data_IF_908085618467
#
_entry.id   IF_908085618467
#
_cell.length_a   1.000
_cell.length_b   1.000
_cell.length_c   1.000
_cell.angle_alpha   90.00
_cell.angle_beta   90.00
_cell.angle_gamma   90.00
#
_symmetry.space_group_name_H-M   'P 1'
#
loop_
_entity.id
_entity.type
_entity.pdbx_description
1 polymer ?
#
# COMPACT_ATOMS: atom_id res chain seq x y z
N UNK A 1 -7.50 -12.93 -12.73
CA UNK A 1 -8.57 -12.38 -12.18
C UNK A 1 -7.95 -11.57 -10.73
N UNK A 2 -7.65 -10.16 -10.84
CA UNK A 2 -7.50 -9.52 -9.87
C UNK A 2 -8.55 -9.58 -8.41
N UNK A 3 -7.51 -10.57 -7.54
CA UNK A 3 -8.32 -10.84 -6.49
C UNK A 3 -8.49 -9.65 -5.22
N UNK A 4 -8.16 -8.09 -5.71
CA UNK A 4 -8.51 -7.11 -4.44
C UNK A 4 -9.97 -6.67 -4.83
N UNK A 5 -10.62 -6.13 -3.74
CA UNK A 5 -12.07 -5.61 -3.93
C UNK A 5 -11.75 -4.58 -4.42
N UNK A 6 -13.02 -4.54 -5.78
CA UNK A 6 -13.39 -2.94 -6.62
C UNK A 6 -13.20 -1.46 -6.03
N UNK A 7 -13.47 -1.75 -4.77
CA UNK A 7 -13.18 -0.46 -4.02
C UNK A 7 -12.03 -0.12 -4.14
N UNK A 8 -10.85 -1.13 -3.30
CA UNK A 8 -9.42 -1.07 -3.19
C UNK A 8 -8.91 -0.76 -4.46
N UNK A 9 -9.24 -1.20 -5.56
CA UNK A 9 -8.59 -0.65 -6.96
C UNK A 9 -8.84 0.11 -7.19
N UNK A 10 -10.26 1.01 -7.38
CA UNK A 10 -10.61 2.61 -7.77
C UNK A 10 -9.53 3.99 -6.89
N UNK A 11 -9.36 3.18 -5.66
CA UNK A 11 -8.53 4.21 -4.95
C UNK A 11 -7.24 3.69 -5.17
N UNK A 12 -6.64 2.13 -5.34
CA UNK A 12 -5.13 2.22 -6.05
C UNK A 12 -4.88 2.89 -7.49
N UNK A 13 -6.19 2.96 -8.43
CA UNK A 13 -5.74 3.50 -9.70
C UNK A 13 -5.22 5.12 -9.76
N UNK A 14 -5.60 5.84 -8.52
CA UNK A 14 -5.49 7.39 -8.47
C UNK A 14 -4.03 7.42 -7.84
N UNK A 15 -3.27 6.82 -7.45
CA UNK A 15 -1.68 6.82 -7.05
C UNK A 15 -0.91 5.40 -7.82
N UNK A 16 -1.38 5.13 -9.23
CA UNK A 16 -0.07 3.89 -10.08
C UNK A 16 -0.47 4.67 -10.95
N UNK A 17 1.00 4.56 -11.78
CA UNK A 17 1.27 5.13 -12.87
C UNK A 17 0.61 3.93 -14.50
N UNK A 18 -0.03 3.50 -13.96
CA UNK A 18 -0.33 2.57 -15.21
C UNK A 18 -1.77 1.65 -14.78
N UNK A 19 -2.27 0.60 -15.29
CA UNK A 19 -3.34 -0.43 -14.73
C UNK A 19 -2.90 -1.30 -13.86
N UNK A 20 -3.53 -1.93 -13.38
CA UNK A 20 -3.04 -3.22 -12.22
C UNK A 20 -3.06 -4.33 -13.76
N UNK A 21 -1.54 -5.08 -13.76
CA UNK A 21 -1.50 -5.96 -14.34
C UNK A 21 -1.89 -7.21 -13.20
N UNK A 22 -1.44 -7.29 -12.10
CA UNK A 22 -0.99 -8.28 -11.93
C UNK A 22 -1.36 -7.78 -10.02
N UNK A 23 -1.67 -8.79 -8.73
CA UNK A 23 -1.21 -9.10 -7.55
C UNK A 23 -1.10 -10.57 -7.28
N UNK A 24 0.17 -10.29 -6.68
CA UNK A 24 0.28 -11.90 -5.81
C UNK A 24 0.04 -11.26 -4.49
N UNK A 25 -0.32 -12.17 -3.64
CA UNK A 25 -0.24 -12.10 -1.97
C UNK A 25 1.28 -12.79 -1.52
N UNK A 26 2.01 -11.70 -1.04
CA UNK A 26 3.56 -12.08 -0.33
C UNK A 26 3.31 -12.30 1.26
N UNK A 27 2.58 -12.50 1.75
CA UNK A 27 2.46 -12.53 2.97
C UNK A 27 1.12 -11.71 3.99
N UNK A 28 1.05 -11.33 5.12
CA UNK A 28 0.13 -10.46 5.53
C UNK A 28 -0.43 -11.45 6.89
N UNK A 29 -0.25 -10.70 8.16
CA UNK A 29 -0.43 -11.69 9.89
C UNK A 29 -1.95 -11.65 9.27
N UNK A 30 -2.91 -11.77 11.04
CA UNK A 30 -3.78 -11.68 10.67
C UNK A 30 -4.55 -10.06 10.89
N UNK A 31 -3.08 -9.52 10.62
CA UNK A 31 -3.74 -7.56 10.73
C UNK A 31 -3.86 -6.94 9.11
N UNK A 32 -3.03 -6.87 8.81
CA UNK A 32 -3.00 -6.17 7.45
C UNK A 32 -2.75 -7.50 6.42
N UNK A 33 -3.51 -7.21 4.76
CA UNK A 33 -2.93 -8.26 4.24
C UNK A 33 -2.08 -7.41 3.06
N UNK A 34 -0.94 -8.39 2.78
CA UNK A 34 -0.23 -8.02 1.76
C UNK A 34 0.59 -8.23 0.66
N UNK A 35 0.71 -7.64 -0.84
CA UNK A 35 1.12 -7.70 -1.52
C UNK A 35 1.93 -7.14 -3.17
N UNK A 36 2.24 -8.02 -3.68
CA UNK A 36 2.84 -7.54 -4.47
C UNK A 36 2.51 -6.96 -5.58
N UNK A 37 2.48 -6.03 -6.10
CA UNK A 37 1.63 -5.47 -6.94
C UNK A 37 1.57 -4.87 -8.28
N UNK A 38 2.14 -5.12 -9.25
CA UNK A 38 2.50 -4.78 -10.51
C UNK A 38 1.45 -3.96 -11.47
N UNK A 39 1.88 -2.73 -11.58
CA UNK A 39 1.17 -1.71 -12.00
C UNK A 39 1.89 -0.98 -13.20
N UNK A 40 1.40 -0.73 -14.66
CA UNK A 40 1.94 -0.83 -15.56
C UNK A 40 3.69 -1.20 -16.27
N UNK A 41 4.43 -0.83 -15.97
CA UNK A 41 5.70 -1.25 -16.01
C UNK A 41 6.34 -1.23 -14.50
N UNK A 42 5.94 -0.72 -13.70
CA UNK A 42 6.29 -0.41 -12.09
C UNK A 42 5.84 -1.02 -11.04
N UNK A 43 6.68 -2.03 -10.08
CA UNK A 43 6.26 -3.23 -9.16
C UNK A 43 6.25 -2.59 -7.64
N UNK A 44 5.18 -2.41 -7.02
CA UNK A 44 5.27 -1.96 -5.66
C UNK A 44 4.47 -2.64 -4.71
N UNK A 45 4.83 -2.53 -3.19
CA UNK A 45 4.48 -3.45 -2.17
C UNK A 45 3.23 -2.81 -2.07
N UNK A 46 2.36 -3.25 -1.43
CA UNK A 46 0.85 -2.92 -1.40
C UNK A 46 0.46 -3.52 0.49
N UNK A 47 0.10 -3.20 0.95
CA UNK A 47 -0.37 -3.52 2.39
C UNK A 47 -2.36 -2.74 2.52
N UNK A 48 -3.28 -3.90 2.81
CA UNK A 48 -4.74 -3.31 2.91
C UNK A 48 -4.88 -3.63 4.03
N UNK A 49 -6.20 -3.74 4.62
CA UNK A 49 -7.07 -4.09 5.65
C UNK A 49 -8.49 -3.29 5.59
N UNK A 50 -9.35 -3.59 6.80
CA UNK A 50 -10.17 -3.18 7.07
C UNK A 50 -9.71 -1.84 7.86
N UNK A 51 -10.95 -0.46 7.84
CA UNK A 51 -10.37 0.28 8.47
C UNK A 51 -9.70 0.67 9.59
N UNK A 52 -10.18 -0.38 10.22
CA UNK A 52 -9.68 -0.14 12.11
C UNK A 52 -7.96 -0.52 11.83
N UNK A 53 -7.74 -1.29 10.77
CA UNK A 53 -6.01 -1.66 10.20
C UNK A 53 -5.48 -0.52 9.36
N UNK A 54 -6.23 -0.05 8.54
CA UNK A 54 -5.49 1.03 7.59
C UNK A 54 -5.43 2.40 8.30
N UNK A 55 -6.20 2.40 9.45
CA UNK A 55 -5.74 4.19 10.21
C UNK A 55 -4.46 4.27 10.57
N UNK A 56 -3.79 3.21 10.97
CA UNK A 56 -2.15 2.67 11.22
C UNK A 56 -1.54 3.41 9.99
N UNK A 57 -1.61 2.65 8.34
CA UNK A 57 -0.62 3.18 7.30
C UNK A 57 -0.57 4.74 7.60
N UNK A 58 -1.20 5.73 7.50
CA UNK A 58 -0.54 7.19 7.57
C UNK A 58 0.43 7.27 8.33
N UNK A 59 0.35 6.60 9.62
CA UNK A 59 1.88 6.60 10.39
C UNK A 59 3.13 6.28 10.29
N UNK A 60 2.91 5.10 10.01
CA UNK A 60 3.73 3.80 8.74
C UNK A 60 4.45 4.75 8.01
N UNK A 61 3.79 5.61 7.05
CA UNK A 61 3.82 6.26 5.51
C UNK A 61 5.16 7.01 6.14
N UNK A 62 4.26 7.83 7.75
CA UNK A 62 4.98 8.95 7.99
C UNK A 62 6.36 8.59 8.59
N UNK A 63 6.58 7.54 9.15
CA UNK A 63 7.71 7.21 10.14
C UNK A 63 8.61 6.91 9.20
N UNK A 64 8.30 6.12 7.88
CA UNK A 64 9.13 5.56 6.79
C UNK A 64 9.98 6.70 6.05
N UNK A 65 9.05 8.19 6.05
CA UNK A 65 9.77 9.02 5.56
C UNK A 65 10.45 10.06 6.57
N UNK A 66 9.94 9.56 7.54
CA UNK A 66 11.21 10.68 8.74
C UNK A 66 12.52 9.80 8.97
N UNK A 67 12.39 8.56 9.04
CA UNK A 67 13.49 7.72 8.71
C UNK A 67 14.32 7.86 7.47
N UNK A 68 13.60 7.88 6.12
CA UNK A 68 14.73 8.49 4.91
C UNK A 68 15.09 9.87 5.21
N UNK A 69 13.93 10.93 5.36
CA UNK A 69 14.87 12.33 6.22
C UNK A 69 15.73 12.18 6.96
N UNK A 70 15.95 11.00 7.53
CA UNK A 70 17.21 11.55 8.57
C UNK A 70 18.48 11.24 8.22
N UNK A 71 18.65 10.88 6.89
CA UNK A 71 19.68 10.94 5.99
C UNK A 71 20.71 9.66 6.82
N UNK A 72 20.43 8.31 7.39
CA UNK A 72 21.01 8.13 7.79
C UNK A 72 21.82 6.60 6.48
N UNK A 73 22.44 5.61 6.84
CA UNK A 73 22.81 4.42 6.24
C UNK A 73 21.87 3.14 6.18
N UNK A 74 20.62 3.79 6.91
CA UNK A 74 19.58 2.19 6.62
C UNK A 74 18.59 2.48 5.88
N UNK A 75 18.70 1.53 4.95
CA UNK A 75 17.59 1.10 3.70
C UNK A 75 16.38 1.23 4.42
N UNK A 76 15.45 2.27 3.95
CA UNK A 76 14.05 1.57 3.93
C UNK A 76 13.01 1.87 3.44
N UNK A 77 12.30 1.29 3.15
CA UNK A 77 11.36 1.96 1.90
C UNK A 77 10.32 2.73 1.69
N UNK A 78 9.98 3.33 0.50
CA UNK A 78 9.57 4.59 -0.03
C UNK A 78 8.68 4.52 0.22
N UNK A 79 7.96 5.03 1.36
CA UNK A 79 6.10 5.59 1.18
C UNK A 79 5.62 6.48 -0.33
N UNK A 80 4.91 5.30 -1.32
CA UNK A 80 4.59 6.26 -2.19
C UNK A 80 3.58 6.97 -2.03
N UNK A 81 2.22 6.11 -1.09
CA UNK A 81 0.86 6.87 -1.14
C UNK A 81 0.13 5.92 0.43
N UNK A 82 -0.70 6.57 1.08
CA UNK A 82 -0.92 6.12 2.00
C UNK A 82 -2.21 6.45 2.51
N UNK A 83 -3.15 6.01 2.76
CA UNK A 83 -4.76 6.36 3.11
C UNK A 83 -5.26 5.80 4.54
N UNK A 84 -5.95 6.58 5.01
CA UNK A 84 -6.56 5.85 6.71
C UNK A 84 -7.93 5.04 5.61
N UNK A 85 -8.67 3.86 6.30
CA UNK A 85 -9.64 2.89 5.99
C UNK A 85 -10.68 4.29 5.88
N UNK A 86 -11.95 4.15 5.61
CA UNK A 86 -13.56 5.23 5.87
C UNK A 86 -14.14 4.23 5.21
N UNK A 87 -15.57 5.12 5.23
CA UNK A 87 -16.82 4.58 4.90
C UNK A 87 -16.49 5.12 3.25
N UNK A 88 -17.07 3.51 2.62
CA UNK A 88 -15.94 3.32 1.22
C UNK A 88 -14.86 3.36 0.46
N UNK A 89 -14.16 3.58 1.52
CA UNK A 89 -12.49 3.39 1.38
C UNK A 89 -12.17 2.03 2.17
N UNK A 90 -11.54 1.35 1.62
CA UNK A 90 -11.01 0.30 2.44
C UNK A 90 -9.55 0.81 2.58
#
# INVERSE_FOLDING_TARGET
MTGLPASLVAVLAAHLPGPIRRVEPVGGGCIARAGRLEAGEAVFFLKWGEASVARTFPAEAAGLRALRAAGSPLHVPEAMAAEPGGPGRP
#
